data_IF_966243990068
#
_entry.id   IF_966243990068
#
_cell.length_a   1.000
_cell.length_b   1.000
_cell.length_c   1.000
_cell.angle_alpha   90.00
_cell.angle_beta   90.00
_cell.angle_gamma   90.00
#
_symmetry.space_group_name_H-M   'P 1'
#
loop_
_entity.id
_entity.type
_entity.pdbx_description
1 polymer ?
#
# COMPACT_ATOMS: atom_id res chain seq x y z
N UNK A 1 -7.01 3.33 6.13
CA UNK A 1 -7.40 2.73 4.82
C UNK A 1 -7.09 2.56 3.28
N UNK A 2 -6.70 1.62 2.84
CA UNK A 2 -6.58 1.72 1.30
C UNK A 2 -7.23 1.56 0.83
N UNK A 3 -7.11 2.32 -0.61
CA UNK A 3 -7.77 2.49 -1.88
C UNK A 3 -7.44 2.52 -2.86
N UNK A 4 -7.67 2.91 -4.31
CA UNK A 4 -7.23 3.30 -5.44
C UNK A 4 -7.72 4.55 -6.52
N UNK A 5 -6.77 4.99 -7.21
CA UNK A 5 -7.50 5.85 -8.70
C UNK A 5 -6.90 5.35 -9.62
N UNK A 6 -7.99 5.68 -10.77
CA UNK A 6 -6.63 5.46 -12.27
C UNK A 6 -6.03 7.23 -12.59
N UNK A 7 -5.59 7.16 -12.61
CA UNK A 7 -4.58 8.32 -12.96
C UNK A 7 -4.92 9.21 -14.52
N UNK A 8 -5.11 9.77 -14.42
CA UNK A 8 -5.02 10.59 -16.20
C UNK A 8 -3.64 10.68 -16.60
N UNK A 9 -2.57 10.96 -16.17
CA UNK A 9 -1.85 11.03 -16.32
C UNK A 9 -1.54 12.41 -16.19
N UNK A 10 -1.81 13.59 -16.56
CA UNK A 10 -1.98 14.87 -15.98
C UNK A 10 -2.05 15.55 -14.79
N UNK A 11 -2.78 15.14 -14.33
CA UNK A 11 -3.21 15.79 -12.99
C UNK A 11 -1.57 15.44 -11.56
N UNK A 12 -2.02 16.71 -11.12
CA UNK A 12 -0.71 16.88 -10.27
C UNK A 12 -0.84 15.98 -9.09
N UNK A 13 0.46 14.94 -8.57
CA UNK A 13 0.19 14.34 -7.55
C UNK A 13 1.13 14.86 -6.20
N UNK A 14 0.84 15.14 -5.23
CA UNK A 14 1.34 15.61 -4.21
C UNK A 14 1.61 16.91 -4.21
N UNK A 15 1.25 17.77 -5.18
CA UNK A 15 2.08 19.20 -5.60
C UNK A 15 3.39 19.11 -6.89
N UNK A 16 3.75 17.87 -7.11
CA UNK A 16 4.25 17.62 -8.11
C UNK A 16 3.72 17.93 -9.61
N UNK A 17 4.49 18.11 -11.14
CA UNK A 17 3.32 18.37 -12.00
C UNK A 17 3.48 16.39 -12.62
N UNK A 18 2.62 16.21 -13.06
CA UNK A 18 2.79 15.17 -13.59
C UNK A 18 3.78 14.54 -14.46
N UNK A 19 4.24 15.56 -15.50
CA UNK A 19 5.81 15.57 -15.84
C UNK A 19 6.63 14.86 -15.23
N UNK A 20 6.61 15.48 -14.10
CA UNK A 20 8.07 15.00 -12.90
C UNK A 20 7.89 13.37 -13.01
N UNK A 21 6.66 13.12 -12.53
CA UNK A 21 6.45 11.60 -12.39
C UNK A 21 6.62 10.67 -13.79
N UNK A 22 6.39 11.15 -14.69
CA UNK A 22 6.11 10.32 -16.27
C UNK A 22 7.67 10.42 -16.50
N UNK A 23 8.86 11.74 -15.68
CA UNK A 23 10.47 11.46 -16.51
C UNK A 23 10.65 11.01 -15.69
N UNK A 24 10.57 10.78 -14.19
CA UNK A 24 11.33 9.57 -13.30
C UNK A 24 10.55 8.34 -13.22
N UNK A 25 9.61 8.12 -13.21
CA UNK A 25 9.13 6.89 -13.63
C UNK A 25 9.06 6.74 -15.06
N UNK A 26 9.80 6.15 -15.98
CA UNK A 26 9.44 5.66 -17.37
C UNK A 26 7.78 4.73 -17.75
N UNK A 27 8.21 3.73 -17.06
CA UNK A 27 6.92 2.48 -17.13
C UNK A 27 6.06 3.18 -16.67
N UNK A 28 5.54 4.28 -16.31
CA UNK A 28 4.23 5.01 -15.59
C UNK A 28 3.55 5.77 -17.19
N UNK A 29 4.53 5.65 -18.18
CA UNK A 29 3.71 6.15 -19.64
C UNK A 29 2.94 5.34 -20.41
N UNK A 30 3.21 4.03 -20.41
CA UNK A 30 2.22 3.10 -21.22
C UNK A 30 1.27 2.70 -20.10
N UNK A 31 -0.02 1.94 -20.63
CA UNK A 31 -0.46 0.75 -19.99
C UNK A 31 -1.82 2.54 -18.95
N UNK A 32 -2.72 1.66 -18.46
CA UNK A 32 -3.33 2.10 -17.42
C UNK A 32 -2.36 2.20 -15.67
N UNK A 33 -2.28 3.46 -14.98
CA UNK A 33 -2.00 3.48 -14.24
C UNK A 33 -2.58 4.14 -12.88
N UNK A 34 -2.33 3.58 -11.45
CA UNK A 34 -3.10 4.14 -10.12
C UNK A 34 -2.73 4.48 -9.37
N UNK A 35 -3.30 5.84 -8.76
CA UNK A 35 -2.60 5.97 -7.47
C UNK A 35 -3.33 5.21 -6.38
N UNK A 36 -2.18 4.62 -5.51
CA UNK A 36 -2.56 3.45 -4.27
C UNK A 36 -2.61 5.14 -3.29
N UNK A 37 -3.93 4.84 -2.79
CA UNK A 37 -3.84 5.45 -1.57
C UNK A 37 -4.02 5.06 -0.42
N UNK A 38 -3.42 5.87 0.30
CA UNK A 38 -3.59 5.16 2.57
C UNK A 38 -4.43 6.33 2.85
N UNK A 39 -5.70 6.17 3.57
CA UNK A 39 -6.29 7.24 4.06
C UNK A 39 -6.98 8.51 3.42
N UNK A 40 -6.66 8.17 2.22
CA UNK A 40 -7.12 9.42 1.43
C UNK A 40 -5.63 9.87 0.69
N UNK A 41 -4.69 9.76 0.51
CA UNK A 41 -3.52 10.54 0.79
C UNK A 41 -2.43 9.24 -0.43
N UNK A 42 -1.99 10.05 -1.43
CA UNK A 42 -1.61 9.25 -2.23
C UNK A 42 -0.05 8.87 -1.72
N UNK A 43 -0.11 6.80 -1.48
CA UNK A 43 1.14 6.23 -0.67
C UNK A 43 2.06 5.86 -2.20
N UNK A 44 1.42 5.60 -3.19
CA UNK A 44 2.20 4.89 -4.31
C UNK A 44 1.66 5.05 -5.67
N UNK A 45 2.26 5.15 -6.55
CA UNK A 45 1.79 5.43 -7.98
C UNK A 45 2.79 3.95 -8.74
N UNK A 46 1.66 3.17 -9.52
CA UNK A 46 2.03 2.07 -10.58
C UNK A 46 1.05 1.85 -11.33
N UNK A 47 1.60 1.35 -12.61
CA UNK A 47 1.06 1.05 -13.59
C UNK A 47 0.89 -0.34 -13.26
N UNK A 48 -0.80 -0.58 -14.16
CA UNK A 48 -1.45 -1.97 -14.07
C UNK A 48 -0.81 -3.34 -14.40
N UNK A 49 0.70 -2.97 -15.49
CA UNK A 49 1.32 -3.97 -15.75
C UNK A 49 2.22 -4.59 -14.37
N UNK A 50 2.45 -3.91 -13.87
CA UNK A 50 3.60 -3.81 -12.99
C UNK A 50 2.86 -4.84 -11.82
N UNK A 51 1.46 -3.86 -11.40
CA UNK A 51 0.48 -4.80 -10.21
C UNK A 51 0.66 -5.98 -10.95
N UNK A 52 0.49 -6.46 -12.38
CA UNK A 52 -0.63 -7.67 -12.88
C UNK A 52 0.73 -8.58 -12.48
N UNK A 53 2.00 -8.08 -12.89
CA UNK A 53 2.84 -9.37 -12.94
C UNK A 53 3.35 -9.46 -11.35
N UNK A 54 3.42 -8.09 -10.51
CA UNK A 54 3.51 -8.82 -8.92
C UNK A 54 2.46 -9.41 -8.53
N UNK A 55 1.14 -9.47 -8.94
CA UNK A 55 0.09 -10.58 -8.64
C UNK A 55 0.09 -11.71 -9.43
N UNK A 56 0.78 -12.43 -10.22
CA UNK A 56 0.96 -13.59 -11.32
C UNK A 56 -0.40 -13.22 -11.68
N UNK A 57 -1.63 -12.67 -12.46
CA UNK A 57 -2.51 -12.22 -12.73
C UNK A 57 -2.50 -12.81 -14.13
N UNK A 58 -3.47 -13.69 -14.83
CA UNK A 58 -3.87 -13.98 -16.23
C UNK A 58 -3.61 -12.16 -17.01
N UNK A 59 -2.93 -12.47 -18.39
CA UNK A 59 -2.96 -10.86 -19.34
C UNK A 59 -4.01 -10.62 -19.36
N UNK A 60 -5.30 -11.32 -19.99
CA UNK A 60 -6.39 -11.19 -20.38
C UNK A 60 -7.50 -10.25 -19.09
N UNK A 61 -6.97 -9.89 -17.41
CA UNK A 61 -7.70 -9.66 -15.98
C UNK A 61 -7.41 -7.81 -16.83
N UNK A 62 -9.02 -7.54 -16.44
CA UNK A 62 -8.91 -5.81 -16.36
C UNK A 62 -8.47 -5.40 -15.62
N UNK A 63 -8.08 -4.24 -15.92
CA UNK A 63 -7.05 -3.19 -14.81
C UNK A 63 -7.95 -2.72 -13.69
N UNK A 64 -9.12 -2.92 -13.19
CA UNK A 64 -9.75 -2.61 -12.61
C UNK A 64 -9.72 -4.15 -11.73
N UNK A 65 -9.99 -5.29 -12.12
CA UNK A 65 -9.71 -6.56 -11.36
C UNK A 65 -8.32 -6.87 -10.45
N UNK A 66 -7.36 -6.22 -11.47
CA UNK A 66 -5.51 -6.41 -11.00
C UNK A 66 -5.66 -5.39 -10.00
N UNK A 67 -6.03 -3.74 -10.43
CA UNK A 67 -5.94 -3.01 -8.99
C UNK A 67 -6.78 -3.50 -8.12
N UNK A 68 -7.95 -3.68 -8.00
CA UNK A 68 -8.56 -4.42 -6.66
C UNK A 68 -7.88 -5.60 -5.81
N UNK A 69 -7.51 -7.02 -6.58
CA UNK A 69 -6.61 -7.58 -6.21
C UNK A 69 -5.59 -7.37 -5.40
N UNK A 70 -4.80 -6.00 -6.39
CA UNK A 70 -3.55 -5.72 -5.40
C UNK A 70 -3.86 -4.36 -4.06
N UNK A 71 -4.78 -3.87 -4.23
CA UNK A 71 -5.64 -3.26 -2.79
C UNK A 71 -5.71 -4.02 -2.04
N UNK A 72 -6.55 -5.57 -2.24
CA UNK A 72 -6.80 -6.55 -1.08
C UNK A 72 -5.15 -7.45 -0.89
N UNK A 73 -4.54 -7.37 -1.76
CA UNK A 73 -3.34 -8.17 -1.12
C UNK A 73 -2.86 -7.34 -0.47
N UNK A 74 -2.79 -5.87 -0.56
CA UNK A 74 -2.06 -5.04 0.65
C UNK A 74 -2.67 -4.68 1.52
N UNK A 75 -4.28 -5.14 1.61
CA UNK A 75 -5.04 -4.94 3.17
C UNK A 75 -4.86 -6.57 3.91
N UNK A 76 -4.28 -7.28 2.72
CA UNK A 76 -4.12 -8.45 3.68
C UNK A 76 -2.49 -8.49 4.57
N UNK A 77 -1.79 -7.67 3.57
CA UNK A 77 -0.18 -7.69 4.14
C UNK A 77 -0.27 -6.55 5.21
N UNK A 78 -0.77 -5.58 5.29
CA UNK A 78 -0.90 -4.87 6.64
C UNK A 78 -2.32 -5.20 7.52
N UNK A 79 -3.31 -6.03 7.45
CA UNK A 79 -4.34 -6.84 8.39
C UNK A 79 -4.31 -7.69 9.07
N UNK A 80 -2.28 -8.61 8.75
CA UNK A 80 -2.21 -9.52 9.12
C UNK A 80 -0.86 -9.91 9.16
N UNK A 81 0.16 -9.77 10.44
CA UNK A 81 -0.30 -11.27 11.30
C UNK A 81 -0.47 -10.35 12.36
N UNK A 82 -1.66 -11.48 13.09
CA UNK A 82 -2.74 -11.67 14.05
C UNK A 82 -1.46 -12.44 14.94
N UNK A 83 -1.08 -12.65 14.93
CA UNK A 83 0.76 -13.32 15.72
C UNK A 83 1.27 -12.25 16.37
N UNK A 84 1.58 -11.58 15.49
CA UNK A 84 2.60 -9.98 15.79
C UNK A 84 1.62 -9.35 16.50
N UNK A 85 0.41 -8.97 16.18
CA UNK A 85 -0.27 -8.26 17.26
C UNK A 85 -0.47 -8.63 18.49
N UNK A 86 -0.85 -10.41 18.65
CA UNK A 86 -0.72 -10.81 19.85
C UNK A 86 1.09 -10.58 20.54
N UNK A 87 1.91 -10.92 19.87
CA UNK A 87 3.07 -10.92 20.50
C UNK A 87 3.32 -9.06 21.38
N UNK A 88 2.55 -8.41 20.46
CA UNK A 88 3.14 -6.65 20.70
C UNK A 88 1.96 -6.65 22.09
N UNK A 89 0.60 -7.10 21.93
CA UNK A 89 0.04 -7.05 23.37
C UNK A 89 1.05 -8.14 24.68
N UNK A 90 1.59 -9.07 24.13
CA UNK A 90 2.05 -10.05 25.08
C UNK A 90 3.60 -9.16 26.04
N UNK A 91 4.12 -8.25 24.84
CA UNK A 91 5.00 -7.43 25.16
C UNK A 91 5.01 -6.60 26.12
N UNK A 92 3.72 -5.71 25.76
CA UNK A 92 3.16 -4.77 26.38
C UNK A 92 2.72 -4.97 27.62
N UNK A 93 2.18 -5.67 28.22
CA UNK A 93 1.54 -6.50 29.40
C UNK A 93 3.04 -7.08 29.92
N UNK A 94 4.07 -7.64 29.62
CA UNK A 94 5.55 -7.39 30.06
C UNK A 94 6.34 -6.72 30.86
N UNK A 95 6.31 -5.62 30.02
CA UNK A 95 6.56 -4.21 30.55
C UNK A 95 6.03 -3.52 31.46
N UNK A 96 4.62 -3.43 31.27
CA UNK A 96 3.80 -3.20 32.17
C UNK A 96 3.99 -3.64 33.99
N UNK A 97 4.57 -5.06 34.04
CA UNK A 97 4.51 -5.79 35.02
C UNK A 97 6.14 -5.36 35.60
N UNK A 98 6.76 -5.29 34.70
CA UNK A 98 8.27 -4.97 35.01
C UNK A 98 8.77 -3.70 35.50
N UNK A 99 7.63 -2.78 35.20
CA UNK A 99 7.51 -1.42 35.31
C UNK A 99 6.84 -1.33 37.06
N UNK A 100 6.09 -1.88 37.45
CA UNK A 100 5.26 -2.43 38.55
C UNK A 100 6.14 -2.97 39.65
N UNK A 101 7.18 -3.74 39.35
CA UNK A 101 7.71 -4.65 40.10
C UNK A 101 9.06 -3.88 40.29
N UNK A 102 9.61 -2.80 39.34
CA UNK A 102 10.69 -1.77 40.06
C UNK A 102 10.17 -0.71 40.81
N UNK A 103 8.94 -0.49 41.11
CA UNK A 103 8.46 0.68 41.71
C UNK A 103 8.07 -0.10 43.20
N UNK A 104 8.10 -1.67 43.58
CA UNK A 104 7.48 -1.32 44.69
C UNK A 104 9.20 -2.46 45.42
N UNK A 105 9.81 -1.76 45.03
CA UNK A 105 11.45 -2.75 45.48
C UNK A 105 11.95 -1.17 45.94
#
# INVERSE_FOLDING_TARGET
>A
MFSYEMWDKKSDIKGFPASYWLKENSHLREGDVFLVKQSGTVFYVESVDVMRANLLMPENSTSDEVAQKYIDNMKKGYAQDPESLKRISELESTIEQLVLDSLNK
#
